data_IF_059779270058
#
_entry.id   IF_059779270058
#
_cell.length_a   1.000
_cell.length_b   1.000
_cell.length_c   1.000
_cell.angle_alpha   90.00
_cell.angle_beta   90.00
_cell.angle_gamma   90.00
#
_symmetry.space_group_name_H-M   'P 1'
#
loop_
_entity.id
_entity.type
_entity.pdbx_description
1 polymer ?
#
# COMPACT_ATOMS: atom_id res chain seq x y z
N UNK A 1 -73.63 -76.89 -21.31
CA UNK A 1 -74.38 -75.26 -21.69
C UNK A 1 -74.56 -74.25 -20.58
N UNK A 2 -73.70 -73.48 -19.75
CA UNK A 2 -74.37 -72.63 -19.28
C UNK A 2 -73.20 -71.65 -18.51
N UNK A 3 -73.32 -70.40 -19.05
CA UNK A 3 -72.86 -69.25 -18.89
C UNK A 3 -73.04 -68.69 -17.52
N UNK A 4 -71.88 -68.30 -16.50
CA UNK A 4 -72.48 -67.77 -15.37
C UNK A 4 -72.06 -66.14 -15.63
N UNK A 5 -73.69 -65.77 -15.11
CA UNK A 5 -73.50 -63.98 -15.41
C UNK A 5 -72.48 -62.81 -15.06
N UNK A 6 -72.13 -61.70 -15.90
CA UNK A 6 -71.02 -61.00 -15.91
C UNK A 6 -71.13 -60.14 -14.12
N UNK A 7 -70.01 -59.82 -13.86
CA UNK A 7 -69.88 -58.67 -12.97
C UNK A 7 -70.32 -57.40 -13.08
N UNK A 8 -71.12 -56.69 -13.32
CA UNK A 8 -70.87 -55.27 -13.60
C UNK A 8 -69.92 -54.77 -13.35
N UNK A 9 -68.96 -54.15 -14.24
CA UNK A 9 -67.71 -53.64 -13.10
C UNK A 9 -68.64 -51.49 -12.85
N UNK A 10 -68.54 -51.56 -11.86
CA UNK A 10 -68.59 -50.16 -11.10
C UNK A 10 -67.83 -49.14 -11.60
N UNK A 11 -68.49 -48.07 -12.11
CA UNK A 11 -66.72 -47.07 -12.77
C UNK A 11 -66.71 -46.43 -11.82
N UNK A 12 -65.24 -46.81 -11.72
CA UNK A 12 -63.82 -45.77 -10.72
C UNK A 12 -64.22 -44.62 -11.02
N UNK A 13 -64.39 -43.81 -10.06
CA UNK A 13 -64.69 -42.59 -9.87
C UNK A 13 -63.24 -42.05 -10.23
N UNK A 14 -62.76 -41.18 -10.76
CA UNK A 14 -61.79 -40.81 -11.40
C UNK A 14 -61.26 -39.66 -10.57
N UNK A 15 -60.44 -39.97 -9.51
CA UNK A 15 -59.64 -38.98 -8.03
C UNK A 15 -59.45 -37.55 -8.94
N UNK A 16 -60.28 -37.03 -8.02
CA UNK A 16 -59.80 -35.39 -8.49
C UNK A 16 -58.57 -35.53 -8.05
N UNK A 17 -57.42 -34.71 -9.44
CA UNK A 17 -56.38 -34.16 -9.46
C UNK A 17 -55.66 -33.24 -7.81
N UNK A 18 -55.44 -34.09 -7.47
CA UNK A 18 -54.18 -33.25 -5.86
C UNK A 18 -53.36 -32.10 -6.69
N UNK A 19 -53.65 -31.52 -5.61
CA UNK A 19 -52.51 -29.99 -6.14
C UNK A 19 -50.97 -30.06 -6.00
N UNK A 20 -50.73 -31.70 -5.22
CA UNK A 20 -49.41 -32.08 -5.56
C UNK A 20 -48.96 -32.48 -6.83
N UNK A 21 -50.33 -33.15 -7.59
CA UNK A 21 -50.13 -33.64 -9.17
C UNK A 21 -49.65 -32.79 -10.11
N UNK A 22 -49.87 -31.27 -9.48
CA UNK A 22 -50.08 -30.44 -10.99
C UNK A 22 -47.91 -29.72 -10.89
N UNK A 23 -47.76 -30.23 -12.74
CA UNK A 23 -46.40 -29.81 -13.08
C UNK A 23 -46.09 -28.99 -12.37
N UNK A 24 -44.98 -28.45 -11.98
CA UNK A 24 -44.09 -27.40 -11.65
C UNK A 24 -43.08 -27.35 -13.33
N UNK A 25 -43.13 -26.10 -12.85
CA UNK A 25 -41.78 -25.78 -14.33
C UNK A 25 -40.89 -24.74 -13.01
N UNK A 26 -39.25 -24.43 -13.65
CA UNK A 26 -38.34 -23.47 -12.48
C UNK A 26 -38.95 -22.29 -11.82
N UNK A 27 -39.99 -22.00 -12.17
CA UNK A 27 -40.39 -20.37 -11.77
C UNK A 27 -41.90 -20.65 -11.52
N UNK A 28 -42.34 -22.11 -11.53
CA UNK A 28 -43.91 -21.73 -11.08
C UNK A 28 -44.80 -22.67 -11.89
N UNK A 29 -46.43 -23.06 -11.79
CA UNK A 29 -47.08 -24.10 -11.91
C UNK A 29 -46.78 -23.78 -14.43
N UNK A 30 -47.03 -24.93 -14.45
CA UNK A 30 -47.44 -25.40 -16.37
C UNK A 30 -48.68 -24.73 -16.36
N UNK A 31 -48.67 -23.37 -17.09
CA UNK A 31 -49.86 -22.83 -17.42
C UNK A 31 -50.86 -23.60 -18.34
N UNK A 32 -50.18 -24.35 -19.36
CA UNK A 32 -50.90 -24.85 -20.34
C UNK A 32 -51.29 -26.55 -19.78
N UNK A 33 -50.73 -27.17 -19.25
CA UNK A 33 -51.22 -28.22 -18.42
C UNK A 33 -52.00 -28.36 -17.38
N UNK A 34 -51.78 -26.90 -16.40
CA UNK A 34 -52.63 -26.54 -15.50
C UNK A 34 -53.86 -26.53 -16.23
N UNK A 35 -54.15 -25.79 -17.19
CA UNK A 35 -55.65 -25.36 -18.36
C UNK A 35 -56.39 -26.48 -18.69
N UNK A 36 -55.47 -27.56 -19.25
CA UNK A 36 -55.96 -29.14 -19.59
C UNK A 36 -56.63 -29.65 -18.36
N UNK A 37 -55.98 -30.05 -16.88
CA UNK A 37 -56.37 -30.11 -15.84
C UNK A 37 -57.61 -29.94 -15.36
N UNK A 38 -57.95 -28.81 -15.42
CA UNK A 38 -59.28 -27.81 -15.32
C UNK A 38 -60.18 -28.18 -16.20
N UNK A 39 -60.11 -28.29 -17.76
CA UNK A 39 -60.88 -28.60 -18.76
C UNK A 39 -61.09 -30.31 -18.45
N UNK A 40 -59.95 -30.67 -18.23
CA UNK A 40 -60.73 -32.50 -18.05
C UNK A 40 -61.97 -32.04 -16.18
N UNK A 41 -61.47 -31.77 -15.60
CA UNK A 41 -62.41 -31.51 -14.54
C UNK A 41 -63.75 -31.17 -14.81
N UNK A 42 -63.98 -29.87 -15.67
CA UNK A 42 -64.99 -29.43 -16.51
C UNK A 42 -65.77 -29.96 -17.09
N UNK A 43 -65.19 -31.26 -18.09
CA UNK A 43 -65.98 -32.15 -18.78
C UNK A 43 -66.09 -33.29 -17.22
N UNK A 44 -66.05 -33.47 -16.76
CA UNK A 44 -65.90 -34.71 -15.58
C UNK A 44 -67.51 -34.18 -14.28
N UNK A 45 -66.99 -32.57 -14.26
CA UNK A 45 -68.21 -32.26 -13.91
C UNK A 45 -69.18 -32.48 -14.65
N UNK A 46 -69.47 -32.06 -15.56
CA UNK A 46 -70.56 -31.79 -16.90
C UNK A 46 -71.09 -33.56 -16.51
N UNK A 47 -69.89 -34.46 -16.83
CA UNK A 47 -70.61 -35.87 -16.89
C UNK A 47 -71.43 -36.52 -15.75
N UNK A 48 -71.16 -36.04 -14.72
CA UNK A 48 -71.23 -36.04 -13.47
C UNK A 48 -72.96 -35.51 -13.32
N UNK A 49 -73.03 -34.47 -13.75
CA UNK A 49 -74.58 -33.66 -13.68
C UNK A 49 -75.33 -34.68 -14.36
N UNK A 50 -74.85 -34.43 -15.41
CA UNK A 50 -75.71 -35.45 -16.77
C UNK A 50 -76.19 -36.82 -16.26
N UNK A 51 -75.37 -37.66 -15.28
CA UNK A 51 -75.46 -38.79 -14.91
C UNK A 51 -76.66 -38.77 -13.19
N UNK A 52 -76.66 -37.42 -12.80
CA UNK A 52 -77.41 -37.25 -11.37
C UNK A 52 -78.54 -36.61 -12.03
N UNK A 53 -78.48 -36.16 -13.21
CA UNK A 53 -80.14 -36.01 -14.30
C UNK A 53 -80.92 -37.14 -14.17
N UNK A 54 -80.08 -38.36 -14.91
CA UNK A 54 -80.48 -39.53 -15.89
C UNK A 54 -80.88 -40.20 -14.35
N UNK A 55 -80.15 -40.25 -12.83
CA UNK A 55 -80.13 -40.57 -11.23
C UNK A 55 -81.38 -40.26 -11.27
N UNK A 56 -81.76 -39.02 -11.20
CA UNK A 56 -82.91 -38.55 -10.65
C UNK A 56 -83.89 -38.64 -11.31
N UNK A 57 -83.53 -38.70 -12.96
CA UNK A 57 -85.22 -39.08 -14.09
C UNK A 57 -85.30 -40.30 -13.67
N UNK A 58 -84.92 -41.62 -13.29
CA UNK A 58 -84.85 -43.02 -13.24
C UNK A 58 -85.51 -43.06 -11.44
N UNK A 59 -84.86 -42.28 -10.55
CA UNK A 59 -85.66 -42.39 -9.59
C UNK A 59 -87.04 -41.42 -8.99
N UNK A 60 -87.73 -41.04 -10.19
CA UNK A 60 -88.57 -40.45 -10.14
C UNK A 60 -89.79 -41.17 -10.66
N UNK A 61 -89.31 -42.84 -11.34
CA UNK A 61 -90.41 -43.79 -11.78
C UNK A 61 -90.80 -44.96 -10.53
N UNK A 62 -89.23 -44.54 -9.90
CA UNK A 62 -89.45 -45.95 -8.91
C UNK A 62 -89.54 -45.33 -7.36
N UNK A 63 -91.11 -44.87 -7.19
CA UNK A 63 -91.79 -44.47 -5.66
C UNK A 63 -91.84 -46.10 -4.80
N UNK A 64 -91.19 -46.51 -4.34
CA UNK A 64 -91.69 -47.04 -2.86
C UNK A 64 -90.33 -46.56 -1.96
N UNK A 65 -92.01 -46.39 -0.78
CA UNK A 65 -91.55 -45.83 0.34
C UNK A 65 -90.15 -46.69 0.92
N UNK A 66 -89.41 -46.36 1.25
CA UNK A 66 -88.24 -47.23 1.87
C UNK A 66 -88.43 -46.93 3.40
N UNK A 67 -89.16 -47.70 4.13
CA UNK A 67 -89.35 -47.52 5.71
C UNK A 67 -88.40 -46.67 6.10
N UNK A 68 -88.45 -46.29 7.02
CA UNK A 68 -87.77 -45.05 7.81
C UNK A 68 -87.25 -45.70 8.78
N UNK A 69 -86.84 -46.91 9.05
CA UNK A 69 -85.98 -47.47 9.41
C UNK A 69 -84.45 -48.32 9.08
N UNK A 70 -84.89 -48.24 7.28
CA UNK A 70 -83.71 -48.47 6.44
C UNK A 70 -83.01 -47.37 6.38
N UNK A 71 -83.62 -45.64 5.84
CA UNK A 71 -82.59 -44.72 6.09
C UNK A 71 -82.38 -44.38 7.29
N UNK A 72 -82.82 -44.68 8.55
CA UNK A 72 -81.98 -44.47 9.80
C UNK A 72 -80.70 -45.38 9.79
N UNK A 73 -81.01 -46.62 8.94
CA UNK A 73 -79.74 -47.25 9.79
C UNK A 73 -78.67 -46.81 8.66
N UNK A 74 -79.07 -46.49 7.04
CA UNK A 74 -78.20 -45.92 6.32
C UNK A 74 -77.47 -44.55 6.44
N UNK A 75 -77.83 -43.82 7.41
CA UNK A 75 -77.63 -42.51 7.99
C UNK A 75 -76.19 -42.85 9.23
N UNK A 76 -76.92 -44.16 9.98
CA UNK A 76 -75.75 -44.48 10.83
C UNK A 76 -74.65 -44.88 10.60
N UNK A 77 -74.63 -45.89 9.31
CA UNK A 77 -73.76 -46.36 8.71
C UNK A 77 -72.54 -45.22 8.17
N UNK A 78 -73.39 -44.24 7.56
CA UNK A 78 -72.76 -42.88 6.77
C UNK A 78 -71.94 -42.10 7.92
N UNK A 79 -72.33 -41.81 8.82
CA UNK A 79 -72.28 -41.40 10.20
C UNK A 79 -70.89 -42.31 10.72
N UNK A 80 -70.89 -43.89 10.44
CA UNK A 80 -69.74 -45.09 11.11
C UNK A 80 -68.79 -44.50 10.63
N UNK A 81 -68.74 -44.37 9.07
CA UNK A 81 -68.07 -44.70 7.68
C UNK A 81 -67.46 -42.90 7.74
N UNK A 82 -67.83 -42.33 7.75
CA UNK A 82 -67.23 -40.51 7.83
C UNK A 82 -66.75 -40.67 9.04
N UNK A 83 -67.02 -41.06 10.32
CA UNK A 83 -66.14 -41.82 11.74
C UNK A 83 -65.23 -41.98 11.32
N UNK A 84 -64.96 -43.34 11.15
CA UNK A 84 -63.55 -44.03 10.30
C UNK A 84 -62.74 -43.26 9.65
N UNK A 85 -63.45 -43.02 8.24
CA UNK A 85 -62.62 -41.74 7.46
C UNK A 85 -61.82 -40.52 8.12
N UNK A 86 -62.78 -40.29 9.20
CA UNK A 86 -61.96 -39.23 9.86
C UNK A 86 -60.43 -39.50 10.57
N UNK A 87 -61.36 -40.63 11.39
CA UNK A 87 -59.74 -41.37 11.79
C UNK A 87 -58.44 -41.56 11.03
N UNK A 88 -58.88 -42.16 9.72
CA UNK A 88 -57.65 -42.36 8.66
C UNK A 88 -56.79 -41.07 8.40
N UNK A 89 -57.84 -40.27 8.18
CA UNK A 89 -57.34 -38.80 7.57
C UNK A 89 -56.36 -38.05 8.63
N UNK A 90 -56.89 -38.26 9.52
CA UNK A 90 -55.95 -38.00 11.18
C UNK A 90 -54.26 -38.52 11.08
N UNK A 91 -55.10 -40.18 11.21
CA UNK A 91 -53.49 -41.26 11.23
C UNK A 91 -52.51 -40.55 9.70
N UNK A 92 -53.10 -40.11 8.11
CA UNK A 92 -52.72 -39.61 7.56
C UNK A 92 -51.71 -38.82 7.49
N UNK A 93 -52.65 -37.57 8.06
CA UNK A 93 -52.10 -36.05 8.03
C UNK A 93 -50.91 -36.21 9.14
N UNK A 94 -51.06 -37.03 10.75
CA UNK A 94 -49.80 -37.23 11.27
C UNK A 94 -48.58 -37.65 10.34
N UNK A 95 -48.78 -38.67 10.01
CA UNK A 95 -47.71 -39.63 9.04
C UNK A 95 -47.17 -38.42 8.33
N UNK A 96 -47.86 -37.82 7.87
CA UNK A 96 -47.12 -37.62 6.75
C UNK A 96 -46.72 -36.05 7.28
N UNK A 97 -47.14 -35.67 8.06
CA UNK A 97 -45.99 -34.35 8.93
C UNK A 97 -45.10 -34.99 9.72
N UNK A 98 -45.41 -36.04 10.52
CA UNK A 98 -43.63 -36.22 10.88
C UNK A 98 -42.87 -36.85 10.25
N UNK A 99 -42.94 -37.17 8.48
CA UNK A 99 -42.06 -37.52 7.52
C UNK A 99 -41.82 -36.31 7.06
N UNK A 100 -42.69 -34.90 6.98
CA UNK A 100 -42.08 -33.80 6.58
C UNK A 100 -40.79 -33.34 7.66
N UNK A 101 -41.35 -33.38 9.16
CA UNK A 101 -40.40 -32.89 9.92
C UNK A 101 -39.24 -33.88 10.50
N UNK A 102 -39.55 -34.70 10.07
CA UNK A 102 -37.67 -35.64 9.91
C UNK A 102 -37.47 -35.10 8.80
N UNK A 103 -37.49 -35.03 7.61
CA UNK A 103 -37.16 -34.24 6.62
C UNK A 103 -36.09 -32.96 6.76
N UNK A 104 -37.04 -32.03 7.15
CA UNK A 104 -36.50 -31.00 7.42
C UNK A 104 -35.42 -30.94 8.55
N UNK A 105 -35.51 -31.71 9.91
CA UNK A 105 -34.77 -31.58 10.66
C UNK A 105 -32.95 -32.10 10.38
N UNK A 106 -33.38 -33.40 9.56
CA UNK A 106 -32.69 -34.09 8.57
C UNK A 106 -31.95 -33.12 8.08
N UNK A 107 -32.36 -31.98 7.39
CA UNK A 107 -31.81 -31.08 6.47
C UNK A 107 -30.59 -29.85 7.11
N UNK A 108 -32.01 -29.18 8.00
CA UNK A 108 -31.59 -28.53 9.37
C UNK A 108 -30.20 -28.92 10.03
N UNK A 109 -29.65 -30.26 10.42
CA UNK A 109 -28.72 -30.86 10.71
C UNK A 109 -27.65 -31.14 9.46
N UNK A 110 -28.10 -31.01 8.71
CA UNK A 110 -26.92 -31.22 7.40
C UNK A 110 -26.19 -30.02 7.71
N UNK A 111 -27.37 -28.87 7.40
CA UNK A 111 -26.50 -27.22 7.18
C UNK A 111 -25.87 -27.21 8.12
N UNK A 112 -26.55 -27.60 9.42
CA UNK A 112 -25.56 -27.00 10.87
C UNK A 112 -24.39 -27.40 10.37
N UNK A 113 -23.94 -28.56 10.27
CA UNK A 113 -22.82 -29.09 9.96
C UNK A 113 -21.66 -28.68 8.89
N UNK A 114 -22.42 -28.37 7.53
CA UNK A 114 -21.51 -27.59 6.81
C UNK A 114 -21.31 -26.14 6.86
N UNK A 115 -22.37 -25.52 7.84
CA UNK A 115 -21.82 -24.03 8.31
C UNK A 115 -20.85 -24.60 9.37
N UNK A 116 -20.33 -25.15 10.33
CA UNK A 116 -19.93 -25.67 11.31
C UNK A 116 -18.22 -26.07 10.39
N UNK A 117 -18.36 -26.69 9.73
CA UNK A 117 -17.25 -26.58 8.77
C UNK A 117 -16.85 -25.55 7.60
N UNK A 118 -17.45 -24.80 7.51
CA UNK A 118 -16.95 -23.41 6.63
C UNK A 118 -16.76 -22.37 7.60
N UNK A 119 -17.28 -22.22 8.79
CA UNK A 119 -16.88 -21.97 9.92
C UNK A 119 -15.29 -21.93 9.94
N UNK A 120 -15.01 -23.42 10.75
CA UNK A 120 -13.93 -23.64 11.05
C UNK A 120 -13.16 -23.41 9.62
N UNK A 121 -13.09 -23.39 8.53
CA UNK A 121 -12.28 -23.02 7.28
C UNK A 121 -11.96 -21.71 6.87
N UNK A 122 -13.03 -20.82 7.24
CA UNK A 122 -13.10 -19.44 7.22
C UNK A 122 -11.91 -19.22 8.66
N UNK A 123 -12.09 -19.68 9.59
CA UNK A 123 -11.10 -19.29 10.77
C UNK A 123 -9.55 -19.88 10.72
N UNK A 124 -9.36 -20.73 9.61
CA UNK A 124 -7.90 -21.08 9.25
C UNK A 124 -7.46 -20.60 8.13
N UNK A 125 -8.16 -19.50 7.50
CA UNK A 125 -7.77 -18.76 6.20
C UNK A 125 -7.56 -17.63 7.00
N UNK A 126 -8.00 -16.99 7.78
CA UNK A 126 -8.09 -15.88 8.83
C UNK A 126 -6.52 -16.27 9.34
N UNK A 127 -6.54 -17.54 9.89
CA UNK A 127 -5.01 -17.50 10.91
C UNK A 127 -3.95 -17.57 9.99
N UNK A 128 -3.68 -18.12 8.70
CA UNK A 128 -3.07 -18.20 7.89
C UNK A 128 -2.18 -17.02 6.97
N UNK A 129 -3.81 -16.13 6.66
CA UNK A 129 -3.70 -14.78 6.31
C UNK A 129 -2.53 -13.78 7.43
N UNK A 130 -2.95 -14.28 8.72
CA UNK A 130 -2.36 -13.26 9.49
C UNK A 130 -1.01 -13.68 9.77
N UNK A 131 -0.37 -15.13 10.02
CA UNK A 131 0.47 -15.72 9.71
C UNK A 131 1.25 -15.08 8.64
N UNK A 132 0.59 -15.36 7.55
CA UNK A 132 1.12 -14.77 6.72
C UNK A 132 1.80 -13.01 6.43
N UNK A 133 0.82 -12.48 6.80
CA UNK A 133 0.65 -10.94 6.89
C UNK A 133 1.74 -10.04 7.96
N UNK A 134 2.40 -11.40 8.88
CA UNK A 134 3.22 -10.88 9.37
C UNK A 134 4.85 -11.32 9.42
N UNK A 135 4.61 -12.72 8.50
CA UNK A 135 5.72 -13.09 7.69
C UNK A 135 5.90 -11.96 7.31
N UNK A 136 5.21 -11.53 5.68
CA UNK A 136 5.94 -10.46 4.84
C UNK A 136 6.12 -9.21 5.60
N UNK A 137 5.56 -8.67 7.04
CA UNK A 137 6.04 -7.54 7.76
C UNK A 137 7.30 -7.65 8.26
N UNK A 138 7.32 -8.90 8.62
CA UNK A 138 9.26 -9.49 9.15
C UNK A 138 10.05 -8.82 8.42
N UNK A 139 9.62 -9.45 6.99
CA UNK A 139 10.59 -10.13 6.28
C UNK A 139 10.69 -8.22 5.69
N UNK A 140 9.83 -7.46 5.20
CA UNK A 140 10.26 -5.93 4.65
C UNK A 140 10.82 -5.03 5.63
N UNK A 141 10.46 -5.15 7.13
CA UNK A 141 11.14 -4.59 8.19
C UNK A 141 12.65 -4.88 7.90
N UNK A 142 12.91 -6.29 8.12
CA UNK A 142 14.25 -7.03 8.17
C UNK A 142 14.90 -6.28 6.90
N UNK A 143 14.61 -6.35 5.57
CA UNK A 143 14.61 -6.01 4.51
C UNK A 143 15.11 -4.41 4.39
N UNK A 144 13.97 -3.81 5.04
CA UNK A 144 14.47 -2.03 5.30
C UNK A 144 15.67 -1.57 6.48
N UNK A 145 15.67 -2.94 7.67
CA UNK A 145 16.69 -2.01 7.86
C UNK A 145 18.14 -2.38 7.90
N UNK A 146 17.93 -3.51 6.56
CA UNK A 146 19.12 -3.81 5.86
C UNK A 146 19.91 -2.52 4.96
N UNK A 147 18.68 -2.40 4.53
CA UNK A 147 19.42 -1.30 3.32
C UNK A 147 19.56 -0.09 4.14
N UNK A 148 19.22 0.66 5.58
CA UNK A 148 19.47 1.61 5.86
C UNK A 148 20.70 1.19 6.69
N UNK A 149 21.07 0.24 7.05
CA UNK A 149 22.62 0.23 7.32
C UNK A 149 23.84 -0.12 6.54
N UNK A 150 23.14 -0.56 5.34
CA UNK A 150 24.20 -0.35 4.57
C UNK A 150 24.44 0.83 3.72
N UNK A 151 23.16 1.58 3.39
CA UNK A 151 23.43 3.19 3.09
C UNK A 151 24.58 3.95 3.86
N UNK A 152 24.36 3.58 5.02
CA UNK A 152 24.96 4.46 6.39
C UNK A 152 26.72 3.70 6.42
N UNK A 153 26.57 2.61 6.26
CA UNK A 153 28.05 2.29 5.98
C UNK A 153 28.45 2.61 4.73
N UNK A 154 27.80 2.59 3.88
CA UNK A 154 28.37 3.38 2.34
C UNK A 154 28.67 4.76 2.56
N UNK A 155 28.09 5.45 3.38
CA UNK A 155 27.58 6.76 3.56
C UNK A 155 29.55 7.48 4.49
N UNK A 156 29.32 6.39 5.20
CA UNK A 156 30.60 6.86 6.09
C UNK A 156 31.96 6.36 5.30
N UNK A 157 32.18 5.43 4.87
CA UNK A 157 32.84 5.20 3.81
C UNK A 157 33.32 6.13 2.68
N UNK A 158 32.54 6.57 2.32
CA UNK A 158 32.72 7.90 1.06
C UNK A 158 33.05 8.94 2.24
N UNK A 159 32.51 9.41 2.95
CA UNK A 159 32.59 10.62 3.96
C UNK A 159 34.34 10.68 3.86
N UNK A 160 34.60 9.12 4.43
CA UNK A 160 36.12 9.35 4.87
C UNK A 160 36.86 8.71 3.84
N UNK A 161 36.62 9.10 2.80
CA UNK A 161 37.49 8.87 1.43
C UNK A 161 37.41 10.45 0.80
N UNK A 162 36.17 11.14 1.13
CA UNK A 162 36.12 12.53 0.97
C UNK A 162 37.10 13.09 1.78
N UNK A 163 37.16 13.31 2.84
CA UNK A 163 38.44 13.54 4.51
C UNK A 163 39.13 13.44 3.61
N UNK A 164 39.63 12.05 3.42
CA UNK A 164 41.18 11.67 2.92
C UNK A 164 41.70 12.61 1.73
N UNK A 165 40.75 12.38 0.58
CA UNK A 165 41.30 13.49 -0.45
C UNK A 165 41.44 15.16 -0.17
N UNK A 166 39.87 15.48 0.80
CA UNK A 166 40.61 16.76 0.83
C UNK A 166 41.85 17.01 1.62
N UNK A 167 42.43 16.01 2.77
CA UNK A 167 43.33 16.36 3.98
C UNK A 167 44.64 16.58 2.93
N UNK A 168 44.68 15.36 1.75
CA UNK A 168 45.97 15.61 0.68
C UNK A 168 45.83 16.80 -0.23
N UNK A 169 44.47 17.37 -0.71
CA UNK A 169 44.36 18.53 -1.58
C UNK A 169 45.08 19.34 -0.35
N UNK A 170 45.02 19.91 0.91
CA UNK A 170 45.03 20.55 1.79
C UNK A 170 46.87 20.69 1.66
N UNK A 171 47.34 19.97 2.23
CA UNK A 171 48.90 19.19 2.35
C UNK A 171 49.51 19.74 0.91
N UNK A 172 48.84 19.51 -0.23
CA UNK A 172 49.26 19.72 -1.53
C UNK A 172 49.51 21.22 -1.71
N UNK A 173 48.45 21.75 -1.35
CA UNK A 173 48.36 23.26 -1.60
C UNK A 173 49.08 23.87 -0.28
N UNK A 174 49.40 23.64 0.77
CA UNK A 174 50.57 23.83 1.70
C UNK A 174 51.95 24.07 1.18
N UNK A 175 52.42 22.38 0.57
CA UNK A 175 53.62 22.79 0.14
C UNK A 175 53.87 23.52 -1.34
N UNK A 176 52.60 23.84 -2.36
CA UNK A 176 52.76 24.87 -3.28
C UNK A 176 52.83 26.16 -3.02
N UNK A 177 51.63 26.54 -1.77
CA UNK A 177 52.12 27.84 -1.31
C UNK A 177 53.39 28.08 -0.79
N UNK A 178 53.99 27.28 0.08
CA UNK A 178 55.71 27.21 0.29
C UNK A 178 56.47 27.46 -0.37
N UNK A 179 56.59 26.47 -1.58
CA UNK A 179 57.45 26.60 -3.14
C UNK A 179 57.94 27.96 -3.31
N UNK A 180 55.97 28.39 -3.76
CA UNK A 180 55.71 29.81 -4.47
C UNK A 180 56.59 30.86 -3.39
N UNK A 181 56.26 30.99 -2.22
CA UNK A 181 56.77 32.18 -1.40
C UNK A 181 58.19 31.76 -0.96
N UNK A 182 59.07 30.78 -1.25
CA UNK A 182 60.20 30.32 -1.37
C UNK A 182 60.86 31.16 -2.51
N UNK A 183 60.54 30.52 -3.92
CA UNK A 183 60.75 30.98 -5.22
C UNK A 183 60.52 32.34 -5.49
N UNK A 184 59.94 33.34 -4.60
CA UNK A 184 59.53 34.67 -4.67
C UNK A 184 60.52 35.49 -4.11
N UNK A 185 60.80 34.79 -2.72
CA UNK A 185 61.97 35.21 -1.93
C UNK A 185 63.11 34.91 -2.58
N UNK A 186 63.57 34.12 -3.38
CA UNK A 186 64.72 33.99 -3.74
C UNK A 186 65.23 34.83 -5.21
N UNK A 187 64.12 35.18 -5.80
CA UNK A 187 63.85 36.00 -7.29
C UNK A 187 63.98 37.35 -6.61
N UNK A 188 63.52 37.91 -5.26
CA UNK A 188 63.94 39.26 -4.86
C UNK A 188 65.41 38.92 -4.34
N UNK A 189 66.32 38.53 -3.90
CA UNK A 189 67.14 38.08 -3.66
C UNK A 189 68.13 37.94 -4.70
N UNK A 190 67.95 37.49 -5.41
CA UNK A 190 69.03 37.68 -6.67
C UNK A 190 68.71 38.95 -7.80
N UNK A 191 67.62 39.25 -7.61
CA UNK A 191 67.44 41.10 -7.53
C UNK A 191 67.99 42.02 -6.89
N UNK A 192 68.10 42.23 -5.80
CA UNK A 192 68.70 42.48 -4.92
C UNK A 192 70.06 42.50 -5.14
N UNK A 193 70.77 41.26 -5.04
CA UNK A 193 72.27 41.04 -5.00
C UNK A 193 72.92 41.96 -6.61
N UNK A 194 72.03 41.75 -7.74
CA UNK A 194 71.89 42.04 -9.16
C UNK A 194 72.32 43.39 -9.02
N UNK A 195 71.09 44.36 -8.29
CA UNK A 195 70.99 45.66 -8.11
C UNK A 195 72.64 46.28 -7.44
N UNK A 196 72.65 45.40 -6.18
CA UNK A 196 74.01 45.72 -5.41
C UNK A 196 75.33 45.55 -6.32
N UNK A 197 75.48 44.62 -7.08
CA UNK A 197 75.96 44.91 -8.28
C UNK A 197 76.72 45.66 -8.98
N UNK A 198 75.42 46.11 -9.49
CA UNK A 198 75.33 47.07 -10.76
C UNK A 198 75.86 48.56 -9.97
N UNK A 199 75.12 49.07 -9.16
CA UNK A 199 75.63 49.79 -7.93
C UNK A 199 77.05 50.18 -8.07
N UNK A 200 77.82 48.59 -7.27
CA UNK A 200 78.75 49.00 -6.88
C UNK A 200 79.83 48.89 -8.40
N UNK A 201 79.08 48.75 -9.69
CA UNK A 201 79.89 48.88 -10.62
C UNK A 201 80.02 50.08 -11.02
N UNK A 202 79.12 50.76 -11.01
CA UNK A 202 78.59 51.91 -10.92
C UNK A 202 79.57 53.12 -9.85
N UNK A 203 79.74 52.93 -8.98
CA UNK A 203 80.84 53.52 -7.71
C UNK A 203 82.14 53.30 -8.16
N UNK A 204 82.11 52.37 -8.56
CA UNK A 204 83.51 52.21 -9.13
C UNK A 204 84.13 52.71 -10.15
N UNK A 205 83.27 52.85 -11.29
CA UNK A 205 83.52 54.03 -12.44
C UNK A 205 83.53 55.59 -12.03
N UNK A 206 82.67 55.54 -11.53
CA UNK A 206 82.80 56.88 -10.91
C UNK A 206 83.72 57.55 -10.23
N UNK A 207 84.26 56.98 -9.20
CA UNK A 207 85.35 56.60 -8.21
C UNK A 207 86.58 56.67 -9.21
N UNK A 208 86.67 56.04 -10.36
CA UNK A 208 87.73 56.15 -11.19
C UNK A 208 87.75 57.24 -12.60
N UNK A 209 86.85 57.85 -12.67
CA UNK A 209 86.78 58.68 -13.15
C UNK A 209 86.92 60.29 -12.75
N UNK A 210 86.72 60.43 -11.26
CA UNK A 210 87.14 61.30 -10.47
C UNK A 210 88.34 61.17 -10.24
N UNK A 211 89.46 60.09 -9.84
CA UNK A 211 90.45 60.14 -9.63
C UNK A 211 91.33 60.58 -11.11
N UNK A 212 90.89 60.08 -11.98
CA UNK A 212 91.35 60.81 -13.78
C UNK A 212 91.47 62.55 -13.30
N UNK A 213 90.49 62.67 -13.12
CA UNK A 213 90.27 64.08 -13.37
C UNK A 213 90.67 64.78 -12.48
N UNK A 214 90.78 64.43 -10.81
CA UNK A 214 91.73 65.23 -9.75
C UNK A 214 93.19 64.89 -10.27
N UNK A 215 93.91 63.63 -10.59
CA UNK A 215 95.18 63.62 -11.42
C UNK A 215 95.36 64.26 -12.61
N UNK A 216 94.34 64.73 -13.32
CA UNK A 216 94.97 66.00 -14.73
C UNK A 216 94.92 67.47 -14.17
N UNK A 217 93.99 67.64 -12.94
CA UNK A 217 94.35 68.73 -12.38
C UNK A 217 95.37 69.22 -11.02
N UNK A 218 96.28 68.36 -11.17
CA UNK A 218 97.34 68.44 -10.17
C UNK A 218 97.16 68.59 -8.74
N UNK A 219 95.92 68.34 -8.41
CA UNK A 219 95.57 68.35 -7.14
C UNK A 219 95.79 66.95 -6.52
N UNK A 220 96.90 66.60 -5.80
CA UNK A 220 97.13 65.55 -4.93
C UNK A 220 96.29 64.68 -3.96
N UNK A 221 97.10 63.72 -3.56
CA UNK A 221 95.62 62.78 -2.80
C UNK A 221 95.09 63.41 -2.10
N UNK A 222 95.92 64.35 -1.07
CA UNK A 222 94.87 65.13 0.13
C UNK A 222 93.90 65.49 -0.11
N UNK A 223 93.80 66.73 -1.64
CA UNK A 223 92.57 67.19 -2.20
C UNK A 223 91.28 66.49 -2.19
N UNK A 224 92.15 64.98 -3.16
CA UNK A 224 90.63 64.38 -3.20
C UNK A 224 89.97 63.77 -1.87
N UNK A 225 90.70 63.73 -0.76
CA UNK A 225 90.30 62.79 0.08
C UNK A 225 89.51 63.89 0.94
N UNK A 226 89.36 65.05 1.14
CA UNK A 226 88.67 65.94 1.34
C UNK A 226 87.28 66.32 0.59
N UNK A 227 87.54 65.92 -0.74
CA UNK A 227 86.06 65.66 -1.74
C UNK A 227 85.28 64.85 -1.57
N UNK A 228 86.17 63.42 -1.12
CA UNK A 228 85.20 62.11 -1.11
C UNK A 228 84.44 62.25 -0.05
N UNK A 229 85.01 62.89 1.48
CA UNK A 229 84.36 63.58 2.96
C UNK A 229 83.32 63.95 2.48
N UNK A 230 83.75 65.15 1.88
CA UNK A 230 82.06 65.75 1.80
C UNK A 230 80.69 65.14 0.84
N UNK A 231 81.42 64.75 -0.04
CA UNK A 231 80.62 63.76 -0.55
C UNK A 231 79.80 62.90 0.23
N UNK A 232 80.27 61.53 0.88
CA UNK A 232 80.10 61.06 2.17
C UNK A 232 79.27 61.50 2.85
N UNK A 233 79.09 62.37 3.53
CA UNK A 233 78.71 63.27 4.35
C UNK A 233 77.47 63.98 3.77
N UNK A 234 77.44 63.98 2.45
CA UNK A 234 76.18 64.98 1.57
C UNK A 234 75.36 63.91 1.46
N UNK A 235 75.71 62.68 0.82
CA UNK A 235 74.91 61.14 0.63
C UNK A 235 74.65 61.02 1.67
N UNK A 236 75.05 60.71 3.40
CA UNK A 236 74.39 60.70 5.15
C UNK A 236 73.52 60.99 4.84
N UNK A 237 73.48 62.68 4.98
CA UNK A 237 72.42 63.21 5.40
C UNK A 237 71.09 63.11 4.47
N UNK A 238 71.26 63.01 2.95
CA UNK A 238 70.47 62.42 2.35
C UNK A 238 69.52 61.19 2.67
N UNK A 239 70.31 60.02 2.47
CA UNK A 239 69.89 58.68 3.11
C UNK A 239 68.56 58.58 3.82
N UNK A 240 68.90 59.45 5.23
CA UNK A 240 67.85 59.34 6.26
C UNK A 240 67.56 58.03 6.70
N UNK A 241 67.24 57.77 8.39
CA UNK A 241 67.15 56.76 8.65
C UNK A 241 66.47 55.93 8.37
N UNK A 242 66.57 54.52 8.24
CA UNK A 242 65.65 53.36 7.40
C UNK A 242 64.41 53.29 7.37
N UNK A 243 63.55 53.72 6.32
CA UNK A 243 62.20 53.54 6.84
C UNK A 243 61.71 52.28 7.98
N UNK A 244 61.28 52.77 8.94
CA UNK A 244 60.67 51.93 9.60
C UNK A 244 59.86 50.68 9.48
N UNK A 245 60.36 49.64 9.44
CA UNK A 245 59.38 48.22 9.20
C UNK A 245 58.50 48.58 10.14
N UNK A 246 57.22 48.96 9.53
CA UNK A 246 56.01 48.77 10.49
C UNK A 246 55.71 47.73 10.54
N UNK A 247 55.56 46.96 11.50
CA UNK A 247 55.15 45.71 11.55
C UNK A 247 53.80 45.48 11.14
N UNK A 248 53.64 44.69 10.20
CA UNK A 248 52.37 44.51 9.15
C UNK A 248 51.90 43.26 10.40
N UNK A 249 51.24 43.96 11.20
CA UNK A 249 50.13 43.30 12.01
C UNK A 249 49.32 42.08 11.12
N UNK A 250 49.70 41.13 11.58
CA UNK A 250 48.95 40.07 11.36
C UNK A 250 47.83 40.04 11.71
N UNK A 251 46.84 40.38 11.18
CA UNK A 251 45.30 40.11 11.74
C UNK A 251 45.18 38.98 12.21
N UNK A 252 44.62 38.38 13.20
CA UNK A 252 44.51 36.99 13.41
C UNK A 252 43.66 36.57 12.81
N UNK A 253 43.18 35.25 11.79
CA UNK A 253 41.85 34.81 10.91
C UNK A 253 40.81 34.69 11.54
N UNK A 254 39.68 35.30 11.16
CA UNK A 254 38.43 35.82 11.71
C UNK A 254 38.54 34.02 11.52
N UNK A 255 37.88 33.88 12.86
CA UNK A 255 37.09 32.54 12.53
C UNK A 255 36.00 32.67 11.58
N UNK A 256 35.83 32.03 10.49
CA UNK A 256 34.17 31.81 9.71
C UNK A 256 33.32 31.79 10.63
N UNK A 257 32.57 32.21 10.62
CA UNK A 257 31.38 32.31 11.02
C UNK A 257 30.28 30.70 10.47
N UNK A 258 30.29 30.09 11.04
CA UNK A 258 29.69 29.10 10.86
C UNK A 258 28.13 29.13 10.45
N UNK A 259 27.98 29.37 9.42
CA UNK A 259 26.77 29.43 8.81
C UNK A 259 25.98 28.06 8.95
N UNK A 260 25.85 27.60 10.14
CA UNK A 260 24.65 26.16 10.87
C UNK A 260 23.54 26.92 11.76
N UNK A 261 22.61 27.12 10.88
CA UNK A 261 21.81 27.56 11.41
C UNK A 261 20.50 27.15 10.41
N UNK A 262 20.15 25.57 10.19
CA UNK A 262 19.44 24.92 10.84
C UNK A 262 17.85 24.99 9.84
N UNK A 263 17.64 24.32 9.11
CA UNK A 263 16.55 23.44 8.38
C UNK A 263 15.12 23.03 9.03
N UNK A 264 14.98 23.69 9.89
CA UNK A 264 13.53 23.40 10.96
C UNK A 264 12.54 23.53 10.02
N UNK A 265 12.28 22.66 9.06
CA UNK A 265 10.79 22.10 8.81
C UNK A 265 10.39 22.36 10.29
N UNK A 266 8.81 22.37 10.52
CA UNK A 266 7.75 21.57 11.04
C UNK A 266 7.08 21.54 10.10
N UNK A 267 7.05 19.67 9.97
CA UNK A 267 6.49 19.26 9.21
C UNK A 267 5.37 18.57 10.76
N UNK A 268 4.16 18.25 10.31
CA UNK A 268 3.07 18.12 11.28
C UNK A 268 2.77 17.44 12.05
N UNK A 269 1.19 18.41 12.94
CA UNK A 269 1.08 17.17 14.14
C UNK A 269 -0.10 17.87 14.88
N UNK A 270 -1.45 17.94 14.62
CA UNK A 270 -2.72 17.61 15.60
C UNK A 270 -3.35 19.06 15.85
N UNK A 271 -4.87 19.21 15.46
CA UNK A 271 -5.56 19.92 15.96
C UNK A 271 -6.81 20.09 15.74
N UNK A 272 -7.88 19.70 14.74
CA UNK A 272 -9.13 20.20 14.83
C UNK A 272 -10.09 18.66 14.46
N UNK A 273 -10.26 18.37 16.12
CA UNK A 273 -11.48 17.41 16.22
C UNK A 273 -12.97 18.78 16.86
N UNK A 274 -13.17 19.39 15.95
CA UNK A 274 -14.67 19.89 16.41
C UNK A 274 -15.56 19.75 14.86
N UNK A 275 -17.01 19.40 15.87
CA UNK A 275 -18.02 19.38 14.70
C UNK A 275 -18.63 18.60 13.55
N UNK A 276 -18.76 18.15 13.51
CA UNK A 276 -20.43 17.51 13.27
C UNK A 276 -20.54 15.74 13.18
#
# INVERSE_FOLDING_TARGET
MSEGPSRAQQPSLTSLPRVEDLPTSGDGYDRERVQEAFDAFRRHTAQLQAQLRVLQAAGRTAQVDPTGHAIRMDALHLIRAAAEFADTLERDAQSASAAQLGKTEEEVRRRQRELQAQEADVQRYRQETERQRTEILGAANKEAREIVSEANAEAKTELREAEAKGTRLLEQARHQATELTNSARAEVEQTLEWARAQTSAILARAQHGAEQLLGSAGLGEAAAAEVAETIVRAATAVAGPPPGAEPVALAPPQPAASEDEDASTPDDGSGNQADR
#
